data_IF_385818008348
#
_entry.id   IF_385818008348
#
_cell.length_a   1.000
_cell.length_b   1.000
_cell.length_c   1.000
_cell.angle_alpha   90.00
_cell.angle_beta   90.00
_cell.angle_gamma   90.00
#
_symmetry.space_group_name_H-M   'P 1'
#
loop_
_entity.id
_entity.type
_entity.pdbx_description
1 polymer ?
#
# COMPACT_ATOMS: atom_id res chain seq x y z
N UNK A 1 -2.31 21.39 3.68
CA UNK A 1 -3.83 20.47 3.80
C UNK A 1 -4.14 20.46 5.37
N UNK A 2 -5.20 20.39 6.15
CA UNK A 2 -5.65 20.66 7.47
C UNK A 2 -6.23 18.72 7.13
N UNK A 3 -5.57 17.75 8.55
CA UNK A 3 -6.30 16.65 8.08
C UNK A 3 -6.92 16.63 9.84
N UNK A 4 -7.62 15.89 10.48
CA UNK A 4 -8.08 14.84 11.60
C UNK A 4 -6.52 14.59 11.98
N UNK A 5 -6.65 14.97 13.42
CA UNK A 5 -5.53 14.90 14.20
C UNK A 5 -5.55 13.08 14.01
N UNK A 6 -4.44 12.94 13.15
CA UNK A 6 -3.83 11.27 13.93
C UNK A 6 -3.97 10.93 15.23
N UNK A 7 -4.48 10.04 15.80
CA UNK A 7 -4.14 9.01 16.88
C UNK A 7 -3.94 8.01 16.99
N UNK A 8 -3.20 7.33 18.10
CA UNK A 8 -3.07 5.95 18.48
C UNK A 8 -3.29 5.23 19.39
N UNK A 9 -4.44 5.92 20.09
CA UNK A 9 -5.08 5.46 21.30
C UNK A 9 -6.08 4.24 20.44
N UNK A 10 -5.94 3.69 21.83
CA UNK A 10 -6.74 2.12 21.36
C UNK A 10 -5.93 1.02 21.00
N UNK A 11 -4.57 1.22 19.57
CA UNK A 11 -4.22 0.50 19.41
C UNK A 11 -3.07 -0.55 19.45
N UNK A 12 -2.42 -0.13 20.83
CA UNK A 12 -2.13 -0.85 21.77
C UNK A 12 -2.95 -1.85 22.33
N UNK A 13 -4.28 -1.68 22.61
CA UNK A 13 -4.96 -2.53 23.09
C UNK A 13 -5.87 -3.21 22.31
N UNK A 14 -5.83 -3.18 20.92
CA UNK A 14 -6.05 -3.76 20.00
C UNK A 14 -5.13 -5.16 19.66
N UNK A 15 -3.82 -4.86 19.72
CA UNK A 15 -2.68 -5.78 19.64
C UNK A 15 -2.68 -6.87 21.26
N UNK A 16 -2.60 -6.28 22.25
CA UNK A 16 -2.73 -7.27 23.68
C UNK A 16 -4.04 -8.04 23.05
N UNK A 17 -5.00 -7.54 23.21
CA UNK A 17 -6.01 -8.21 22.70
C UNK A 17 -5.91 -9.36 21.60
N UNK A 18 -5.24 -9.23 20.77
CA UNK A 18 -4.81 -10.54 20.07
C UNK A 18 -3.74 -11.26 20.47
N UNK A 19 -3.05 -10.49 21.23
CA UNK A 19 -1.80 -11.57 22.30
C UNK A 19 -2.57 -12.36 23.12
N UNK A 20 -3.72 -11.87 24.01
CA UNK A 20 -3.92 -12.74 24.71
C UNK A 20 -4.86 -14.34 24.40
N UNK A 21 -5.19 -13.59 22.38
CA UNK A 21 -5.84 -15.09 21.96
C UNK A 21 -4.99 -16.00 21.65
N UNK A 22 -3.80 -15.53 21.40
CA UNK A 22 -2.60 -16.50 21.42
C UNK A 22 -1.66 -16.82 22.62
N UNK A 23 -2.24 -16.44 23.84
CA UNK A 23 -1.53 -16.26 25.14
C UNK A 23 0.00 -16.33 25.27
N UNK A 24 0.63 -15.19 24.48
CA UNK A 24 1.41 -13.51 24.49
C UNK A 24 1.53 -12.88 25.76
N UNK A 25 2.96 -13.04 26.33
CA UNK A 25 3.21 -12.27 27.26
C UNK A 25 3.78 -10.85 27.07
N UNK A 26 4.21 -11.12 25.84
CA UNK A 26 4.88 -9.92 25.16
C UNK A 26 4.92 -10.03 23.30
N UNK A 27 5.18 -8.54 22.64
CA UNK A 27 5.35 -9.23 21.37
C UNK A 27 6.59 -7.76 21.09
N UNK A 28 7.57 -7.93 20.32
CA UNK A 28 8.77 -7.06 19.90
C UNK A 28 8.15 -6.80 18.28
N UNK A 29 7.77 -5.70 18.08
CA UNK A 29 7.23 -5.02 16.80
C UNK A 29 8.72 -3.93 16.24
N UNK A 30 9.38 -4.65 15.14
CA UNK A 30 10.88 -4.04 14.40
C UNK A 30 10.31 -3.71 13.08
N UNK A 31 8.99 -3.84 12.07
CA UNK A 31 8.87 -3.45 11.33
C UNK A 31 8.07 -2.01 11.46
N UNK A 32 9.41 -0.80 11.04
CA UNK A 32 8.87 1.05 10.72
C UNK A 32 7.73 1.19 10.46
N UNK A 33 6.71 0.88 9.40
CA UNK A 33 5.16 0.92 9.31
C UNK A 33 4.82 0.67 10.71
N UNK A 34 4.39 -0.14 11.44
CA UNK A 34 4.49 -0.97 12.29
C UNK A 34 4.53 -0.14 13.64
N UNK A 35 5.99 0.06 13.58
CA UNK A 35 6.24 1.30 14.71
C UNK A 35 5.38 2.13 14.74
N UNK A 36 5.23 3.14 14.16
CA UNK A 36 4.63 3.89 13.50
C UNK A 36 3.45 3.95 13.10
N UNK A 37 2.29 2.79 13.22
CA UNK A 37 1.33 2.67 13.50
C UNK A 37 1.20 2.52 14.80
N UNK A 38 1.88 1.99 15.55
CA UNK A 38 1.65 1.19 17.33
C UNK A 38 1.73 2.92 18.09
N UNK A 39 3.18 3.21 17.70
CA UNK A 39 3.62 4.92 18.37
C UNK A 39 3.28 5.80 17.90
N UNK A 40 3.18 6.19 16.92
CA UNK A 40 3.53 7.76 15.79
C UNK A 40 4.90 8.11 15.66
N UNK A 41 5.85 7.23 16.00
CA UNK A 41 7.41 7.36 15.87
C UNK A 41 7.49 7.34 14.16
N UNK A 42 8.18 8.00 13.60
CA UNK A 42 8.58 8.16 12.42
C UNK A 42 10.23 8.11 12.31
N UNK A 43 10.69 7.97 12.60
CA UNK A 43 12.27 7.78 12.35
C UNK A 43 12.69 6.68 12.00
N UNK A 44 13.57 6.78 11.89
CA UNK A 44 14.54 5.42 10.94
C UNK A 44 14.97 4.46 11.38
N UNK A 45 15.19 4.17 12.93
CA UNK A 45 15.57 3.26 13.82
C UNK A 45 14.81 3.11 14.77
N UNK A 46 14.61 2.42 15.24
CA UNK A 46 13.48 1.82 16.17
C UNK A 46 12.76 0.81 16.31
N UNK A 47 12.60 0.21 17.54
CA UNK A 47 11.60 -0.72 17.84
C UNK A 47 10.32 -0.29 18.64
N UNK A 48 9.67 -0.70 19.17
CA UNK A 48 8.32 -0.97 20.12
C UNK A 48 8.08 -2.51 20.53
N UNK A 49 8.39 -2.24 21.80
CA UNK A 49 7.65 -3.24 23.05
C UNK A 49 6.93 -3.27 23.38
N UNK A 50 5.83 -4.00 23.37
CA UNK A 50 4.40 -4.01 24.17
C UNK A 50 4.30 -5.51 25.30
N UNK A 51 4.43 -4.99 26.17
CA UNK A 51 3.73 -6.02 27.44
C UNK A 51 2.46 -6.35 27.87
N UNK A 52 2.05 -6.68 28.60
CA UNK A 52 0.27 -6.35 29.08
C UNK A 52 0.14 -4.99 29.92
N UNK A 53 1.31 -4.32 30.36
CA UNK A 53 0.81 -3.00 30.77
C UNK A 53 1.34 -2.04 30.18
N UNK A 54 2.78 -2.30 29.50
CA UNK A 54 3.74 -1.26 29.30
C UNK A 54 3.90 -1.20 27.51
N UNK A 55 3.76 -0.17 26.99
CA UNK A 55 4.27 0.15 25.33
C UNK A 55 5.68 0.91 25.44
N UNK A 56 6.76 0.65 24.73
CA UNK A 56 8.12 1.44 25.02
C UNK A 56 8.30 1.55 23.73
N UNK A 57 8.59 2.50 23.17
CA UNK A 57 9.46 2.99 22.02
C UNK A 57 10.99 2.87 22.50
N UNK A 58 11.51 2.20 22.27
CA UNK A 58 13.15 1.56 21.87
C UNK A 58 13.78 2.53 20.66
N UNK A 59 14.66 4.05 20.95
CA UNK A 59 15.51 4.28 19.63
C UNK A 59 16.61 4.63 19.88
N UNK A 60 17.62 5.43 19.39
CA UNK A 60 18.72 5.68 19.61
C UNK A 60 18.69 7.40 19.50
N UNK A 61 20.03 7.87 20.12
CA UNK A 61 20.15 9.35 20.16
C UNK A 61 19.76 10.85 19.57
N UNK A 62 19.93 10.01 18.24
CA UNK A 62 19.24 10.89 16.98
C UNK A 62 17.76 11.09 17.30
N UNK A 63 16.89 10.42 18.08
CA UNK A 63 15.87 10.95 17.89
C UNK A 63 15.14 11.16 19.38
N UNK A 64 16.24 11.29 20.14
CA UNK A 64 15.90 11.81 21.78
C UNK A 64 14.79 13.32 22.06
N UNK A 65 15.02 14.39 20.79
CA UNK A 65 14.28 14.84 21.27
C UNK A 65 13.07 14.81 20.46
N UNK A 66 13.04 14.56 18.84
CA UNK A 66 11.82 14.42 17.99
C UNK A 66 10.65 12.91 18.65
N UNK A 67 11.50 11.72 19.08
CA UNK A 67 10.53 10.71 19.32
C UNK A 67 9.18 11.20 20.62
N UNK A 68 10.08 11.97 21.90
CA UNK A 68 8.60 12.16 22.89
C UNK A 68 7.43 13.47 21.82
N UNK A 69 8.17 14.51 21.43
CA UNK A 69 7.45 15.04 20.39
C UNK A 69 6.26 14.50 19.80
N UNK A 70 6.76 13.50 18.82
CA UNK A 70 5.76 12.97 18.46
C UNK A 70 4.74 11.72 18.83
N UNK A 71 5.53 11.30 19.73
CA UNK A 71 4.65 10.62 20.48
C UNK A 71 3.14 11.15 21.22
N UNK A 72 3.73 12.56 21.93
CA UNK A 72 2.98 13.45 22.48
C UNK A 72 1.51 14.16 21.88
N UNK A 73 2.14 14.18 20.01
CA UNK A 73 1.12 15.13 19.01
C UNK A 73 0.26 13.77 18.65
N UNK A 74 0.46 12.52 18.61
CA UNK A 74 -0.88 11.48 18.69
C UNK A 74 -1.28 11.07 19.55
N UNK A 75 -0.67 11.22 20.81
CA UNK A 75 -1.50 10.55 22.10
C UNK A 75 -1.39 9.26 22.53
N UNK A 76 0.33 8.82 22.11
CA UNK A 76 0.82 7.40 22.33
C UNK A 76 1.05 8.12 23.83
N UNK A 77 0.81 6.47 24.29
CA UNK A 77 1.01 6.27 26.14
C UNK A 77 2.12 5.58 25.64
N UNK A 78 3.05 5.31 24.96
CA UNK A 78 4.45 4.74 24.78
C UNK A 78 5.40 5.70 25.48
N UNK A 79 5.99 5.18 26.30
CA UNK A 79 7.48 5.55 26.71
C UNK A 79 8.38 5.63 25.89
N UNK A 80 9.71 6.20 26.09
CA UNK A 80 10.30 6.67 25.23
C UNK A 80 12.23 5.77 26.13
N UNK A 81 12.65 4.91 25.48
CA UNK A 81 14.46 4.29 25.75
C UNK A 81 14.93 5.12 25.00
N UNK A 82 15.81 5.69 25.33
CA UNK A 82 16.78 6.26 24.35
C UNK A 82 18.02 5.27 24.58
N UNK A 83 18.36 4.74 23.65
CA UNK A 83 19.38 3.45 23.59
C UNK A 83 20.37 3.35 22.61
N UNK A 84 21.74 3.38 22.73
CA UNK A 84 23.05 2.29 21.81
C UNK A 84 22.48 1.47 21.62
N UNK A 85 22.10 0.21 22.44
CA UNK A 85 21.08 -1.23 22.25
C UNK A 85 19.81 -1.35 22.33
N UNK A 86 19.01 -1.43 21.28
CA UNK A 86 17.78 -1.19 21.25
C UNK A 86 17.25 -2.93 22.09
N UNK A 87 18.09 -3.72 21.57
CA UNK A 87 17.33 -5.39 21.64
C UNK A 87 17.72 -4.84 23.71
N UNK A 88 18.95 -4.90 24.06
CA UNK A 88 18.76 -4.68 25.29
C UNK A 88 17.66 -4.38 25.94
N UNK A 89 17.64 -2.96 25.68
CA UNK A 89 16.64 -2.01 26.03
C UNK A 89 14.89 -2.70 26.00
N UNK A 90 15.19 -2.93 24.83
CA UNK A 90 12.92 -4.29 25.09
C UNK A 90 13.36 -5.19 25.57
N UNK A 91 14.51 -5.43 25.86
CA UNK A 91 14.13 -7.26 26.64
C UNK A 91 14.17 -6.85 28.37
N UNK A 92 14.45 -5.74 28.86
CA UNK A 92 14.61 -5.34 30.14
C UNK A 92 13.04 -5.09 30.50
N UNK A 93 12.28 -4.91 29.15
CA UNK A 93 10.78 -4.34 29.38
C UNK A 93 10.13 -5.82 29.54
N UNK A 94 10.90 -6.97 29.02
CA UNK A 94 10.24 -7.97 28.30
C UNK A 94 10.67 -9.14 29.81
N UNK A 95 11.19 -8.31 30.94
CA UNK A 95 11.63 -9.33 31.73
C UNK A 95 10.68 -10.06 32.29
N UNK A 96 11.01 -11.16 32.60
CA UNK A 96 9.43 -12.12 33.14
C UNK A 96 8.47 -12.92 32.13
N UNK A 97 8.33 -12.19 31.45
CA UNK A 97 7.57 -12.32 30.09
C UNK A 97 8.25 -14.12 30.17
N UNK A 98 7.05 -14.92 30.11
CA UNK A 98 7.16 -16.29 29.35
C UNK A 98 6.97 -16.66 27.98
N UNK A 99 6.49 -16.29 27.38
CA UNK A 99 6.29 -15.81 25.61
C UNK A 99 6.09 -14.82 25.15
N UNK A 100 7.33 -14.38 24.32
CA UNK A 100 7.52 -13.69 23.65
C UNK A 100 7.19 -13.66 22.33
N UNK A 101 6.44 -12.95 21.18
CA UNK A 101 6.34 -12.76 20.36
C UNK A 101 7.33 -12.41 19.42
N UNK A 102 7.53 -12.39 17.99
CA UNK A 102 8.44 -11.93 17.12
C UNK A 102 7.76 -11.65 15.73
N UNK A 103 7.82 -10.13 15.41
CA UNK A 103 7.38 -10.30 13.91
C UNK A 103 8.28 -11.62 13.01
N UNK A 104 7.61 -12.71 12.92
CA UNK A 104 8.28 -13.90 12.05
C UNK A 104 8.52 -13.60 10.36
N UNK A 105 8.03 -12.33 9.85
CA UNK A 105 7.87 -12.16 8.77
C UNK A 105 8.70 -10.97 7.79
N UNK A 106 9.13 -10.01 9.53
CA UNK A 106 10.15 -9.43 9.47
C UNK A 106 11.04 -9.11 9.76
N UNK A 107 11.63 -10.00 10.85
CA UNK A 107 12.73 -10.10 11.68
C UNK A 107 13.98 -10.88 11.13
N UNK A 108 15.03 -10.21 10.97
CA UNK A 108 16.21 -11.35 10.33
C UNK A 108 16.48 -12.32 10.61
N UNK A 109 17.17 -13.24 10.72
CA UNK A 109 17.55 -14.27 11.26
C UNK A 109 19.19 -13.85 12.52
N UNK A 110 19.67 -12.63 12.28
CA UNK A 110 20.21 -12.36 13.53
C UNK A 110 19.95 -11.77 14.27
N UNK A 111 18.95 -10.77 14.21
CA UNK A 111 17.99 -10.54 14.96
C UNK A 111 17.36 -11.28 16.20
N UNK A 112 16.72 -12.13 15.44
CA UNK A 112 16.06 -13.46 16.34
C UNK A 112 16.97 -14.08 16.99
N UNK A 113 18.63 -14.28 16.89
CA UNK A 113 19.58 -14.60 17.84
C UNK A 113 19.97 -13.58 18.47
N UNK A 114 19.78 -12.47 18.51
CA UNK A 114 19.81 -11.34 19.45
C UNK A 114 19.52 -11.19 20.62
N UNK A 115 18.13 -11.34 19.92
CA UNK A 115 16.39 -11.46 20.90
C UNK A 115 16.34 -12.55 21.55
N UNK A 116 16.83 -14.15 20.98
CA UNK A 116 16.87 -15.56 22.05
C UNK A 116 18.00 -15.13 22.89
N UNK A 117 19.11 -14.42 22.77
CA UNK A 117 20.29 -14.73 23.68
C UNK A 117 20.09 -13.56 24.79
N UNK A 118 18.93 -12.44 24.37
CA UNK A 118 18.61 -11.23 25.34
C UNK A 118 17.22 -11.87 26.30
N UNK A 119 16.89 -12.64 25.98
CA UNK A 119 15.31 -13.33 26.25
C UNK A 119 15.52 -14.28 26.95
N UNK A 120 16.43 -14.97 27.35
CA UNK A 120 17.21 -16.59 27.09
C UNK A 120 16.03 -17.49 28.16
N UNK A 121 15.33 -17.16 29.06
CA UNK A 121 14.38 -17.72 29.84
C UNK A 121 12.92 -17.67 29.09
N UNK A 122 13.04 -17.50 28.12
CA UNK A 122 11.68 -16.90 27.15
C UNK A 122 11.17 -17.66 25.94
N UNK A 123 10.34 -18.26 26.00
CA UNK A 123 9.73 -18.57 24.64
C UNK A 123 9.46 -17.99 23.52
N UNK A 124 10.25 -18.01 22.52
CA UNK A 124 10.17 -16.75 21.65
C UNK A 124 9.42 -17.46 20.42
N UNK A 125 8.33 -16.69 20.00
CA UNK A 125 7.25 -17.34 19.34
C UNK A 125 7.11 -16.31 18.21
N UNK A 126 6.85 -16.77 16.70
CA UNK A 126 7.07 -16.07 15.66
C UNK A 126 5.44 -15.93 15.26
N UNK A 127 5.28 -14.79 14.72
CA UNK A 127 4.13 -14.24 14.96
C UNK A 127 4.26 -13.33 13.30
N UNK A 128 3.92 -13.70 12.24
CA UNK A 128 3.32 -13.34 11.37
C UNK A 128 2.36 -12.35 10.72
N UNK A 129 2.14 -11.78 9.97
CA UNK A 129 1.34 -10.61 9.45
C UNK A 129 0.15 -9.86 10.93
N UNK A 130 0.12 -10.18 12.15
CA UNK A 130 -0.42 -9.92 12.60
C UNK A 130 -0.70 -8.30 12.81
N UNK A 131 0.43 -7.69 12.94
CA UNK A 131 0.90 -5.89 12.76
C UNK A 131 0.02 -5.83 11.20
N UNK A 132 -0.08 -6.44 10.38
CA UNK A 132 -0.68 -6.20 8.87
C UNK A 132 -2.16 -5.83 8.88
N UNK A 133 -2.58 -7.13 9.80
CA UNK A 133 -4.15 -7.42 10.13
C UNK A 133 -4.71 -6.11 10.49
N UNK A 134 -4.06 -5.50 11.57
CA UNK A 134 -4.47 -4.94 12.32
C UNK A 134 -4.42 -3.38 11.88
N UNK A 135 -3.49 -3.29 11.08
CA UNK A 135 -3.35 -1.83 10.15
C UNK A 135 -3.89 -2.01 8.75
N UNK A 136 -4.53 -3.20 8.23
CA UNK A 136 -5.91 -3.33 7.47
C UNK A 136 -6.69 -2.54 7.38
N UNK A 137 -7.56 -2.62 8.46
CA UNK A 137 -8.51 -1.32 8.68
C UNK A 137 -8.23 0.16 9.10
N UNK A 138 -8.57 1.00 7.98
CA UNK A 138 -8.10 2.09 8.23
C UNK A 138 -9.05 3.09 9.36
N UNK A 139 -8.40 4.09 10.63
CA UNK A 139 -9.30 4.92 11.41
C UNK A 139 -9.62 6.12 9.75
N UNK A 140 -10.54 6.88 10.83
CA UNK A 140 -10.79 7.99 9.57
C UNK A 140 -9.56 8.74 9.46
N UNK A 141 -8.56 9.18 10.27
CA UNK A 141 -7.42 9.82 10.26
C UNK A 141 -6.40 9.48 9.52
N UNK A 142 -6.23 8.17 9.16
CA UNK A 142 -5.32 7.62 8.16
C UNK A 142 -6.30 7.10 6.73
N UNK A 143 -7.57 7.74 6.79
CA UNK A 143 -8.31 7.35 5.51
C UNK A 143 -7.90 8.54 4.98
N UNK A 144 -8.17 9.51 5.58
CA UNK A 144 -8.34 11.39 5.33
C UNK A 144 -6.53 11.35 4.64
N UNK A 145 -5.39 11.26 5.02
CA UNK A 145 -4.19 11.25 4.34
C UNK A 145 -4.39 10.34 3.05
N UNK A 146 -4.64 8.98 2.71
CA UNK A 146 -4.82 7.77 1.91
C UNK A 146 -5.81 8.84 0.84
N UNK A 147 -6.72 9.30 0.96
CA UNK A 147 -7.61 10.77 -0.15
C UNK A 147 -6.90 11.13 -0.65
N UNK A 148 -6.11 12.08 0.47
CA UNK A 148 -5.15 13.33 0.13
C UNK A 148 -4.51 13.08 -0.80
N UNK A 149 -3.72 11.96 -0.44
CA UNK A 149 -2.82 11.34 -1.45
C UNK A 149 -3.31 10.82 -2.98
N UNK A 150 -4.18 10.43 -2.67
CA UNK A 150 -5.15 9.95 -4.20
C UNK A 150 -5.58 11.17 -4.95
N UNK A 151 -5.99 12.56 -4.13
CA UNK A 151 -6.79 13.63 -4.96
C UNK A 151 -5.34 14.03 -5.69
N UNK A 152 -3.53 14.28 -4.60
CA UNK A 152 -2.87 14.65 -5.35
C UNK A 152 -2.57 13.95 -6.82
N UNK A 153 -2.68 12.69 -6.82
CA UNK A 153 -2.11 11.51 -7.83
C UNK A 153 -2.89 11.75 -9.11
N UNK A 154 -4.32 12.13 -8.71
CA UNK A 154 -5.19 12.47 -9.82
C UNK A 154 -5.00 14.15 -10.28
N UNK A 155 -5.02 14.99 -9.34
CA UNK A 155 -4.44 16.57 -9.81
C UNK A 155 -3.12 16.10 -10.89
N UNK A 156 -1.92 15.28 -10.52
CA UNK A 156 -0.87 15.45 -11.54
C UNK A 156 -0.89 14.54 -12.62
N UNK A 157 -1.91 14.02 -12.70
CA UNK A 157 -2.44 13.11 -13.95
C UNK A 157 -2.99 13.70 -14.79
N UNK A 158 -4.03 14.86 -14.48
CA UNK A 158 -4.38 16.17 -14.93
C UNK A 158 -3.68 17.27 -15.51
N UNK A 159 -2.57 17.65 -15.05
CA UNK A 159 -1.45 18.46 -15.25
C UNK A 159 -0.29 18.12 -15.80
N UNK A 160 0.24 16.71 -15.83
CA UNK A 160 0.39 16.41 -17.09
C UNK A 160 0.15 15.86 -18.56
N UNK A 161 -1.47 16.28 -18.54
CA UNK A 161 -2.29 15.60 -19.59
C UNK A 161 -1.29 16.10 -20.97
N UNK A 162 -0.76 17.35 -21.07
CA UNK A 162 -0.21 17.23 -22.29
C UNK A 162 1.47 16.78 -22.76
N UNK A 163 1.80 16.06 -21.98
CA UNK A 163 2.83 15.21 -22.20
C UNK A 163 2.38 13.71 -22.51
N UNK A 164 1.11 13.37 -22.72
CA UNK A 164 0.45 12.68 -22.91
C UNK A 164 0.78 12.64 -24.63
N UNK A 165 1.40 12.91 -25.53
CA UNK A 165 1.95 13.28 -26.73
C UNK A 165 3.06 12.88 -27.42
N UNK A 166 2.91 12.67 -28.79
CA UNK A 166 3.98 12.01 -29.56
C UNK A 166 5.45 12.58 -29.57
N UNK A 167 6.33 11.85 -29.63
CA UNK A 167 7.62 12.39 -28.83
C UNK A 167 7.98 12.73 -27.85
N UNK A 168 7.23 12.45 -26.64
CA UNK A 168 7.57 12.81 -25.53
C UNK A 168 8.12 11.34 -24.85
N UNK A 169 8.88 11.40 -23.88
CA UNK A 169 9.51 10.38 -23.21
C UNK A 169 8.35 9.27 -22.08
N UNK A 170 8.74 8.05 -21.91
CA UNK A 170 8.14 7.68 -20.76
C UNK A 170 8.76 8.55 -19.46
N UNK A 171 10.27 8.38 -19.26
CA UNK A 171 10.97 9.17 -18.26
C UNK A 171 10.77 10.88 -18.32
N UNK A 172 10.69 11.54 -19.40
CA UNK A 172 9.99 12.58 -18.85
C UNK A 172 8.67 13.31 -18.22
N UNK A 173 7.39 12.07 -18.56
CA UNK A 173 6.22 11.84 -18.12
C UNK A 173 6.55 11.22 -16.70
N UNK A 174 7.48 10.79 -16.55
CA UNK A 174 6.95 10.25 -15.21
C UNK A 174 8.39 11.14 -14.11
N UNK A 175 8.75 11.43 -14.61
CA UNK A 175 9.56 13.20 -13.65
C UNK A 175 8.53 14.06 -13.79
N UNK A 176 7.77 14.86 -14.62
CA UNK A 176 6.73 15.24 -14.22
C UNK A 176 5.93 14.83 -13.50
N UNK A 177 5.31 14.10 -13.10
CA UNK A 177 4.25 13.46 -12.31
C UNK A 177 4.62 13.62 -11.20
N UNK A 178 6.12 13.26 -10.88
CA UNK A 178 6.62 13.29 -9.47
C UNK A 178 6.80 14.41 -8.99
N UNK A 179 7.18 15.58 -9.82
CA UNK A 179 7.23 16.82 -9.66
C UNK A 179 5.73 17.40 -9.36
N UNK A 180 5.27 17.19 -9.88
CA UNK A 180 3.61 17.43 -10.19
C UNK A 180 2.83 17.40 -8.60
N UNK A 181 3.13 16.33 -8.26
CA UNK A 181 2.81 15.50 -6.77
C UNK A 181 3.62 16.16 -5.70
N UNK A 182 4.69 16.25 -5.74
CA UNK A 182 5.67 17.16 -4.50
C UNK A 182 5.26 18.98 -4.59
N UNK A 183 5.14 19.39 -5.84
CA UNK A 183 4.86 20.82 -6.03
C UNK A 183 3.12 21.11 -5.31
N UNK A 184 2.50 20.56 -5.66
CA UNK A 184 0.92 20.12 -4.88
C UNK A 184 0.88 19.55 -3.24
N UNK A 185 2.13 19.37 -2.41
CA UNK A 185 2.27 18.84 -1.60
C UNK A 185 2.58 17.76 -0.71
N UNK A 186 2.73 17.02 -1.63
CA UNK A 186 2.81 15.47 -1.27
C UNK A 186 4.94 15.52 -1.10
N UNK A 187 4.76 14.28 -0.30
CA UNK A 187 6.20 14.11 0.52
C UNK A 187 6.95 13.67 -0.78
N UNK A 188 6.49 12.69 -1.81
CA UNK A 188 6.96 12.04 -2.81
C UNK A 188 6.33 10.98 -3.38
N UNK A 189 6.51 10.50 -4.45
CA UNK A 189 5.83 9.32 -5.44
C UNK A 189 5.51 8.57 -3.84
N UNK A 190 4.27 7.38 -4.25
CA UNK A 190 4.38 6.21 -2.90
C UNK A 190 5.36 5.02 -3.54
N UNK A 191 5.76 5.08 -4.58
CA UNK A 191 6.45 3.98 -5.18
C UNK A 191 7.36 4.62 -6.56
N UNK A 192 7.92 3.71 -7.14
CA UNK A 192 8.46 4.10 -8.60
C UNK A 192 7.59 4.49 -9.36
N UNK A 193 6.83 5.78 -9.74
CA UNK A 193 6.23 6.33 -11.11
C UNK A 193 6.50 5.02 -12.54
N UNK A 194 5.26 4.60 -12.87
CA UNK A 194 5.19 3.36 -14.06
C UNK A 194 4.67 4.41 -15.13
N UNK A 195 5.73 4.51 -15.89
CA UNK A 195 5.27 5.08 -17.55
C UNK A 195 5.55 3.78 -18.59
N UNK A 196 4.70 3.33 -19.20
CA UNK A 196 5.28 2.39 -20.03
C UNK A 196 4.00 2.91 -21.33
N UNK A 197 5.25 2.65 -22.41
CA UNK A 197 4.36 2.99 -23.93
C UNK A 197 4.40 2.01 -25.19
N UNK A 198 3.48 1.63 -25.89
CA UNK A 198 3.55 0.79 -26.53
C UNK A 198 4.22 -0.64 -25.99
N UNK A 199 5.31 -0.98 -26.60
CA UNK A 199 5.72 -3.06 -25.95
C UNK A 199 6.22 -2.76 -24.59
N UNK A 200 6.73 -1.72 -24.17
CA UNK A 200 7.20 -1.70 -22.57
C UNK A 200 5.71 -1.82 -21.81
N UNK A 201 4.55 -1.13 -22.22
CA UNK A 201 3.05 -1.47 -21.62
C UNK A 201 2.66 -2.82 -21.43
N UNK A 202 3.37 -3.92 -22.28
CA UNK A 202 3.58 -5.54 -21.54
C UNK A 202 4.20 -5.65 -20.93
N UNK A 203 4.81 -5.03 -19.49
CA UNK A 203 5.81 -5.62 -18.87
C UNK A 203 4.78 -4.30 -17.94
N UNK A 204 4.32 -5.54 -16.72
CA UNK A 204 3.25 -4.84 -15.43
C UNK A 204 4.54 -3.63 -14.82
N UNK A 205 5.57 -3.90 -14.20
CA UNK A 205 6.41 -3.03 -13.64
C UNK A 205 7.15 -2.52 -14.69
N UNK A 206 7.17 -2.23 -15.32
CA UNK A 206 8.18 -1.54 -16.62
C UNK A 206 8.76 0.11 -16.02
N UNK A 207 10.36 0.13 -15.65
CA UNK A 207 10.55 1.53 -15.49
C UNK A 207 10.20 2.44 -16.35
N UNK A 208 10.18 3.99 -16.54
CA UNK A 208 10.06 4.62 -17.58
C UNK A 208 11.32 4.87 -18.25
N UNK A 209 11.59 4.76 -19.39
CA UNK A 209 12.44 4.41 -20.21
C UNK A 209 12.82 5.79 -21.25
N UNK A 210 13.73 6.48 -22.03
CA UNK A 210 14.20 7.04 -22.79
C UNK A 210 13.10 6.81 -24.74
N UNK A 211 12.06 6.05 -24.41
CA UNK A 211 11.30 5.64 -25.14
C UNK A 211 10.30 6.86 -25.40
N UNK A 212 10.79 7.25 -26.56
CA UNK A 212 9.29 8.48 -26.60
C UNK A 212 8.09 8.11 -27.37
N UNK A 213 7.04 8.36 -27.24
CA UNK A 213 5.82 8.05 -27.95
C UNK A 213 5.44 8.20 -28.81
N UNK A 214 4.96 7.22 -29.57
CA UNK A 214 4.30 7.08 -30.86
C UNK A 214 3.08 6.92 -31.60
N UNK A 215 2.31 7.40 -32.46
CA UNK A 215 0.60 7.70 -32.26
C UNK A 215 0.47 6.31 -32.70
N UNK A 216 -0.63 6.17 -31.94
CA UNK A 216 -1.67 4.53 -31.93
C UNK A 216 -0.59 3.93 -30.39
N UNK A 217 0.33 3.91 -29.56
CA UNK A 217 1.04 3.46 -28.33
C UNK A 217 -0.19 3.53 -27.67
N UNK A 218 -0.40 2.38 -27.00
CA UNK A 218 -1.34 1.98 -25.55
C UNK A 218 -0.39 2.58 -24.85
N UNK A 219 -0.25 3.26 -23.54
CA UNK A 219 0.36 4.12 -22.39
C UNK A 219 -0.66 3.62 -21.33
N UNK A 220 0.93 2.96 -20.66
CA UNK A 220 -0.11 2.92 -18.85
C UNK A 220 0.82 3.54 -17.89
N UNK A 221 0.16 4.90 -17.42
CA UNK A 221 0.61 5.74 -16.64
C UNK A 221 0.29 5.11 -15.02
N UNK A 222 0.83 4.63 -13.96
CA UNK A 222 0.74 4.31 -12.62
C UNK A 222 1.24 4.92 -11.96
N UNK A 223 0.59 5.83 -11.12
CA UNK A 223 0.73 6.27 -10.22
C UNK A 223 0.45 6.79 -8.78
N UNK A 224 1.02 7.25 -7.70
CA UNK A 224 0.76 7.51 -6.44
C UNK A 224 1.48 8.25 -5.89
N UNK A 225 1.00 8.70 -4.52
CA UNK A 225 1.55 10.45 -4.15
C UNK A 225 1.57 9.57 -2.63
N UNK A 226 2.52 10.51 -1.66
CA UNK A 226 2.63 10.28 -0.07
C UNK A 226 2.32 11.26 0.41
N UNK A 227 1.51 10.78 1.49
CA UNK A 227 0.81 12.20 2.33
C UNK A 227 1.09 11.46 4.11
N UNK A 228 1.98 12.37 4.27
CA UNK A 228 2.37 12.11 5.93
C UNK A 228 2.51 10.75 6.14
N UNK A 229 3.14 9.85 5.58
CA UNK A 229 3.49 8.90 5.73
C UNK A 229 2.64 7.53 4.69
N UNK A 230 1.24 8.06 4.80
CA UNK A 230 0.15 7.41 3.93
C UNK A 230 0.33 7.73 2.08
N UNK A 231 0.00 6.53 1.32
CA UNK A 231 0.01 6.10 0.29
C UNK A 231 -1.32 5.99 -0.59
N UNK A 232 -1.14 6.33 -1.93
CA UNK A 232 -2.31 5.96 -2.44
C UNK A 232 -1.57 5.12 -3.97
N UNK A 233 -2.53 5.45 -4.85
CA UNK A 233 -2.50 3.67 -5.69
C UNK A 233 -3.27 4.15 -7.06
N UNK A 234 -3.17 4.23 -8.22
CA UNK A 234 -3.42 4.75 -9.39
C UNK A 234 -3.12 3.89 -10.98
N UNK A 235 -3.82 3.24 -11.49
CA UNK A 235 -3.39 3.14 -13.01
C UNK A 235 -4.16 3.90 -14.10
N UNK A 236 -3.87 4.19 -15.26
CA UNK A 236 -5.25 4.92 -16.15
C UNK A 236 -4.51 4.62 -17.39
N UNK A 237 -4.29 4.11 -17.98
CA UNK A 237 -4.30 3.54 -19.57
C UNK A 237 -4.97 4.44 -21.17
N UNK A 238 -4.23 4.69 -21.63
CA UNK A 238 -4.39 6.11 -23.18
C UNK A 238 -3.97 5.19 -23.85
N UNK A 239 -4.45 5.65 -25.06
CA UNK A 239 -4.00 5.59 -26.40
C UNK A 239 -3.05 7.32 -26.90
N UNK A 240 -1.93 7.38 -27.32
CA UNK A 240 -1.50 8.26 -27.69
C UNK A 240 -1.77 8.77 -28.64
N UNK A 241 -2.26 10.13 -29.09
CA UNK A 241 -2.94 10.77 -30.57
C UNK A 241 -4.43 10.53 -30.60
N UNK A 242 -4.81 9.69 -29.03
CA UNK A 242 -6.27 9.52 -28.57
C UNK A 242 -6.89 8.49 -29.00
N UNK A 243 -8.56 8.62 -29.04
CA UNK A 243 -9.26 7.36 -29.33
C UNK A 243 -9.29 6.79 -31.03
N UNK A 244 -9.15 8.15 -31.83
CA UNK A 244 -9.20 7.44 -33.54
C UNK A 244 -7.72 6.95 -33.53
N UNK A 245 -6.58 6.92 -33.01
CA UNK A 245 -5.36 6.45 -33.36
C UNK A 245 -5.36 5.07 -32.82
N UNK A 246 -6.62 4.60 -32.15
CA UNK A 246 -6.78 3.40 -31.42
C UNK A 246 -6.48 1.96 -33.21
N UNK A 247 -5.62 0.93 -32.58
CA UNK A 247 -5.41 0.22 -33.21
C UNK A 247 -6.74 -1.18 -33.03
N UNK A 248 -6.69 -2.35 -33.66
CA UNK A 248 -7.45 -3.16 -33.10
C UNK A 248 -7.49 -3.58 -31.73
N UNK A 249 -6.06 -3.80 -31.62
CA UNK A 249 -5.86 -4.52 -30.10
C UNK A 249 -6.32 -3.60 -29.29
N UNK A 250 -6.07 -2.25 -29.40
CA UNK A 250 -6.24 -1.25 -28.50
C UNK A 250 -7.88 -1.54 -28.20
N UNK A 251 -8.54 -1.22 -29.45
CA UNK A 251 -10.02 -1.40 -29.46
C UNK A 251 -10.97 -2.77 -29.09
N UNK A 252 -10.11 -3.74 -28.75
CA UNK A 252 -10.27 -4.57 -28.19
C UNK A 252 -10.00 -4.92 -26.50
N UNK A 253 -8.82 -4.60 -26.61
CA UNK A 253 -8.13 -5.11 -24.93
C UNK A 253 -8.86 -3.81 -23.80
N UNK A 254 -8.75 -2.82 -23.87
CA UNK A 254 -9.32 -1.54 -23.43
C UNK A 254 -10.55 -1.29 -22.61
N UNK A 255 -11.50 -1.54 -23.57
CA UNK A 255 -13.01 -1.48 -23.37
C UNK A 255 -13.16 -3.00 -22.52
N UNK A 256 -12.70 -4.22 -22.94
CA UNK A 256 -12.15 -4.92 -21.71
C UNK A 256 -12.14 -5.11 -20.42
N UNK A 257 -10.77 -4.44 -20.60
CA UNK A 257 -10.07 -4.31 -18.59
C UNK A 257 -10.90 -3.31 -17.98
N UNK A 258 -11.65 -2.05 -18.69
CA UNK A 258 -12.64 -1.25 -17.86
C UNK A 258 -13.35 -1.62 -17.73
N UNK A 259 -14.54 -2.56 -18.41
CA UNK A 259 -15.50 -3.67 -17.96
C UNK A 259 -14.82 -4.39 -16.91
N UNK A 260 -13.74 -5.10 -17.21
CA UNK A 260 -13.33 -6.27 -16.27
C UNK A 260 -13.37 -5.42 -14.64
N UNK A 261 -12.73 -4.29 -14.83
CA UNK A 261 -12.17 -3.71 -13.58
C UNK A 261 -13.55 -3.14 -12.99
N UNK A 262 -14.61 -2.14 -13.63
CA UNK A 262 -15.76 -2.10 -13.21
C UNK A 262 -16.92 -3.13 -11.89
N UNK A 263 -16.60 -4.53 -12.60
CA UNK A 263 -17.24 -5.84 -12.45
C UNK A 263 -16.92 -5.80 -11.03
N UNK A 264 -15.47 -5.98 -11.09
CA UNK A 264 -14.69 -6.44 -9.83
C UNK A 264 -14.85 -5.46 -8.70
N UNK A 265 -15.21 -4.14 -8.64
CA UNK A 265 -15.50 -3.02 -7.98
C UNK A 265 -16.43 -2.96 -7.56
N UNK A 266 -17.38 -3.55 -8.27
CA UNK A 266 -19.06 -3.68 -7.93
C UNK A 266 -19.38 -4.88 -6.47
N UNK A 267 -18.36 -5.78 -6.47
CA UNK A 267 -18.27 -6.78 -6.13
C UNK A 267 -17.74 -6.61 -4.82
N UNK A 268 -17.34 -5.43 -4.50
CA UNK A 268 -16.36 -4.63 -3.49
C UNK A 268 -17.43 -4.53 -2.36
N UNK A 269 -17.89 -5.68 -1.17
CA UNK A 269 -18.25 -4.95 0.10
C UNK A 269 -17.77 -5.87 1.26
N UNK A 270 -18.08 -5.36 2.49
CA UNK A 270 -17.89 -5.89 3.75
C UNK A 270 -18.85 -7.44 3.56
N UNK A 271 -17.65 -8.25 3.89
CA UNK A 271 -18.60 -9.60 4.22
C UNK A 271 -18.17 -10.64 2.78
N UNK A 272 -17.26 -9.95 1.81
CA UNK A 272 -17.22 -10.77 0.69
C UNK A 272 -16.03 -11.58 0.82
N UNK A 273 -15.60 -12.35 0.21
CA UNK A 273 -14.47 -12.80 0.06
C UNK A 273 -13.41 -12.31 -1.08
N UNK A 274 -12.00 -11.47 -0.34
CA UNK A 274 -11.28 -11.20 -1.55
C UNK A 274 -11.13 -11.91 -2.75
N UNK A 275 -11.08 -13.60 -2.88
CA UNK A 275 -10.67 -14.15 -4.15
C UNK A 275 -12.35 -13.82 -5.09
N UNK A 276 -13.01 -13.39 -4.58
CA UNK A 276 -14.40 -12.84 -5.30
C UNK A 276 -14.52 -12.10 -6.24
N UNK A 277 -13.43 -10.94 -5.56
CA UNK A 277 -13.14 -9.71 -6.68
C UNK A 277 -12.31 -9.89 -7.77
N UNK A 278 -11.32 -11.00 -7.26
CA UNK A 278 -10.72 -11.24 -8.23
C UNK A 278 -11.19 -12.47 -9.51
N UNK A 279 -12.23 -13.13 -9.26
CA UNK A 279 -12.93 -13.90 -10.11
C UNK A 279 -13.83 -13.06 -10.90
N UNK A 280 -14.95 -11.84 -10.21
CA UNK A 280 -15.49 -11.00 -11.05
C UNK A 280 -14.10 -10.27 -12.43
N UNK A 281 -13.28 -9.89 -12.44
CA UNK A 281 -12.38 -9.54 -13.17
C UNK A 281 -11.79 -10.66 -14.14
N UNK A 282 -11.55 -11.35 -13.52
CA UNK A 282 -10.62 -12.65 -14.23
C UNK A 282 -11.86 -13.26 -15.36
N UNK A 283 -13.02 -13.87 -14.64
CA UNK A 283 -13.52 -14.52 -15.46
C UNK A 283 -13.89 -13.65 -16.89
N UNK A 284 -14.22 -12.34 -17.14
CA UNK A 284 -14.50 -11.50 -17.93
C UNK A 284 -13.52 -11.76 -19.11
N UNK A 285 -12.29 -11.11 -18.68
CA UNK A 285 -11.08 -11.21 -19.04
C UNK A 285 -10.52 -13.07 -20.00
N UNK A 286 -11.05 -13.67 -19.21
CA UNK A 286 -10.87 -15.21 -19.28
C UNK A 286 -11.85 -15.21 -20.65
N UNK A 287 -13.01 -15.34 -20.25
CA UNK A 287 -14.00 -15.81 -21.62
C UNK A 287 -13.74 -14.83 -22.73
N UNK A 288 -12.99 -13.97 -22.94
CA UNK A 288 -12.57 -12.97 -24.26
C UNK A 288 -11.51 -13.80 -24.28
N UNK A 289 -10.51 -14.72 -24.04
CA UNK A 289 -9.80 -15.26 -24.53
C UNK A 289 -8.31 -14.88 -23.74
N UNK A 290 -8.42 -13.88 -22.98
CA UNK A 290 -6.87 -13.27 -22.73
C UNK A 290 -6.91 -13.54 -21.40
N UNK A 291 -7.09 -14.54 -20.73
CA UNK A 291 -6.61 -14.92 -19.22
C UNK A 291 -5.76 -15.44 -19.06
N UNK A 292 -4.73 -15.62 -19.90
CA UNK A 292 -2.98 -16.30 -20.05
C UNK A 292 -2.44 -14.57 -19.76
N UNK A 293 -2.93 -13.83 -20.75
CA UNK A 293 -2.19 -12.89 -20.81
C UNK A 293 -2.17 -11.57 -19.47
N UNK A 294 -3.29 -12.14 -17.86
CA UNK A 294 -3.62 -11.50 -17.19
C UNK A 294 -2.95 -12.37 -15.70
N UNK A 295 -1.79 -11.69 -15.32
CA UNK A 295 -0.62 -12.55 -14.60
C UNK A 295 -0.29 -12.73 -13.19
N UNK A 296 -1.07 -11.42 -12.80
CA UNK A 296 -1.00 -10.82 -11.39
C UNK A 296 -2.53 -11.00 -10.79
N UNK A 297 -2.27 -10.57 -9.26
CA UNK A 297 -3.69 -10.60 -8.57
C UNK A 297 -4.46 -9.42 -8.90
N UNK A 298 -5.84 -9.38 -8.69
CA UNK A 298 -6.69 -8.24 -8.31
C UNK A 298 -6.22 -7.07 -7.99
N UNK A 299 -5.42 -7.01 -6.72
CA UNK A 299 -4.87 -5.75 -6.38
C UNK A 299 -4.69 -6.49 -4.87
N UNK A 300 -4.59 -5.43 -3.67
CA UNK A 300 -3.78 -5.64 -2.85
C UNK A 300 -4.08 -4.46 -1.75
N UNK A 301 -3.88 -4.11 -0.62
CA UNK A 301 -4.44 -3.28 0.34
C UNK A 301 -3.11 -2.32 0.32
N UNK A 302 -4.02 -0.86 0.83
CA UNK A 302 -2.85 0.09 0.65
C UNK A 302 -2.81 0.72 2.02
N UNK A 303 -1.83 1.42 2.54
CA UNK A 303 -1.84 2.04 3.92
C UNK A 303 -0.30 3.21 4.15
N UNK A 304 0.59 3.07 4.81
CA UNK A 304 1.37 2.92 5.33
C UNK A 304 2.51 2.21 5.07
N UNK A 305 2.27 1.00 3.76
CA UNK A 305 2.83 0.25 2.89
C UNK A 305 2.17 0.27 1.56
N UNK A 306 2.75 0.34 0.83
CA UNK A 306 2.30 0.66 -0.62
C UNK A 306 1.57 -0.74 -1.03
N UNK A 307 1.92 -1.81 -0.62
CA UNK A 307 1.61 -3.60 -0.43
C UNK A 307 1.46 -3.81 1.08
N UNK A 308 -0.09 -3.42 1.42
CA UNK A 308 -0.78 -4.42 2.88
C UNK A 308 -1.61 -5.25 2.38
N UNK A 309 -2.42 -6.21 3.47
CA UNK A 309 -3.42 -6.75 3.60
C UNK A 309 -5.25 -5.59 3.44
N UNK A 310 -6.07 -6.25 2.62
CA UNK A 310 -5.84 -7.44 2.13
C UNK A 310 -5.55 -7.66 0.72
N UNK A 311 -4.91 -8.83 0.31
CA UNK A 311 -4.22 -9.46 -1.60
C UNK A 311 -5.52 -9.90 -1.62
N UNK A 312 -5.99 -9.37 -3.22
CA UNK A 312 -7.00 -9.44 -3.76
C UNK A 312 -6.56 -10.86 -4.96
N UNK A 313 -6.79 -12.15 -4.95
CA UNK A 313 -6.33 -13.14 -5.58
C UNK A 313 -6.63 -14.11 -5.68
N UNK A 314 -7.03 -14.58 -6.52
CA UNK A 314 -7.52 -16.02 -6.81
C UNK A 314 -8.00 -17.09 -5.63
N UNK A 315 -7.02 -17.07 -4.90
CA UNK A 315 -6.66 -18.43 -3.77
C UNK A 315 -6.93 -17.49 -2.45
N UNK A 316 -7.66 -16.35 -2.23
CA UNK A 316 -7.48 -15.65 -1.15
C UNK A 316 -9.27 -15.50 -0.36
N UNK A 317 -9.18 -16.64 0.51
CA UNK A 317 -10.90 -16.16 1.06
C UNK A 317 -10.75 -15.61 2.21
N UNK A 318 -9.76 -14.77 2.42
CA UNK A 318 -10.24 -13.35 3.75
C UNK A 318 -11.72 -12.63 3.33
N UNK A 319 -11.86 -12.88 4.70
CA UNK A 319 -13.24 -11.70 4.10
C UNK A 319 -12.71 -10.20 4.25
N UNK A 320 -13.60 -9.74 3.57
CA UNK A 320 -13.41 -7.93 3.54
C UNK A 320 -14.06 -7.51 4.34
N UNK A 321 -13.64 -6.14 5.19
CA UNK A 321 -14.55 -5.22 6.13
C UNK A 321 -14.23 -4.11 6.18
N UNK A 322 -15.26 -3.48 6.23
CA UNK A 322 -15.08 -2.00 6.36
C UNK A 322 -14.17 -0.95 6.99
N UNK A 323 -13.54 -0.32 5.97
CA UNK A 323 -12.81 0.54 6.20
C UNK A 323 -11.51 -0.14 5.75
N UNK A 324 -11.44 -1.07 5.32
CA UNK A 324 -10.22 -1.71 4.57
C UNK A 324 -9.52 -0.68 3.51
N UNK A 325 -8.87 0.05 2.86
CA UNK A 325 -8.71 0.32 1.80
C UNK A 325 -7.49 -0.49 0.58
N UNK A 326 -8.30 -0.49 -0.62
CA UNK A 326 -7.82 -1.48 -1.69
C UNK A 326 -7.66 -1.30 -2.89
N UNK A 327 -6.75 -1.82 -3.72
CA UNK A 327 -6.89 -1.35 -5.33
C UNK A 327 -7.70 -2.71 -6.02
N UNK A 328 -8.10 -2.09 -7.08
CA UNK A 328 -8.57 -3.25 -8.09
C UNK A 328 -8.33 -2.96 -9.47
N UNK A 329 -7.30 -3.72 -10.09
CA UNK A 329 -6.19 -3.37 -11.19
C UNK A 329 -5.93 -4.37 -11.92
N UNK A 330 -6.73 -5.04 -12.71
CA UNK A 330 -6.92 -5.66 -13.63
C UNK A 330 -5.93 -5.36 -15.29
N UNK A 331 -4.91 -6.33 -15.54
CA UNK A 331 -4.90 -6.09 -16.52
C UNK A 331 -4.53 -7.00 -17.77
N UNK A 332 -4.06 -6.70 -18.86
CA UNK A 332 -4.04 -7.62 -19.94
C UNK A 332 -2.45 -7.25 -20.29
N UNK A 333 -1.56 -7.76 -20.49
CA UNK A 333 -0.25 -7.74 -21.07
C UNK A 333 -0.16 -8.59 -22.45
N UNK A 334 0.42 -8.02 -23.51
CA UNK A 334 0.33 -8.85 -24.97
C UNK A 334 2.20 -8.59 -25.52
N UNK A 335 2.66 -9.44 -25.07
CA UNK A 335 4.01 -8.96 -24.95
C UNK A 335 4.59 -8.79 -26.52
N UNK A 336 5.42 -7.54 -26.98
CA UNK A 336 5.75 -7.09 -28.37
C UNK A 336 4.98 -6.20 -29.00
N UNK A 337 3.61 -5.97 -27.97
CA UNK A 337 2.48 -5.75 -28.87
C UNK A 337 2.04 -4.07 -27.59
N UNK A 338 1.83 -4.83 -26.66
CA UNK A 338 1.19 -3.40 -25.69
C UNK A 338 0.66 -3.98 -24.25
N UNK A 339 -0.02 -3.48 -23.23
CA UNK A 339 -0.90 -3.42 -22.58
C UNK A 339 -1.21 -2.83 -21.70
N UNK A 340 -2.49 -2.89 -20.98
CA UNK A 340 -3.79 -2.34 -20.44
C UNK A 340 -4.07 -2.36 -18.60
N UNK A 341 -3.63 -1.89 -17.86
CA UNK A 341 -4.20 -1.48 -16.57
C UNK A 341 -5.51 -0.61 -16.03
N UNK A 342 -6.28 -1.05 -15.84
CA UNK A 342 -7.33 -0.10 -14.86
C UNK A 342 -7.33 0.18 -13.80
N UNK A 343 -7.07 0.76 -12.80
CA UNK A 343 -6.98 0.73 -11.01
C UNK A 343 -7.96 1.57 -10.63
N UNK A 344 -8.11 1.51 -9.70
CA UNK A 344 -8.53 1.97 -8.29
C UNK A 344 -8.74 2.08 -7.04
N UNK A 345 -8.17 2.97 -6.50
CA UNK A 345 -8.21 2.94 -5.30
C UNK A 345 -9.57 2.44 -4.47
N UNK A 346 -10.36 1.94 -3.70
CA UNK A 346 -11.34 2.04 -3.09
C UNK A 346 -11.51 1.83 -1.32
N UNK A 347 -12.25 2.47 -0.97
CA UNK A 347 -12.37 2.19 0.29
C UNK A 347 -13.61 1.54 0.69
N UNK A 348 -13.47 0.20 1.42
CA UNK A 348 -14.87 -0.67 1.65
C UNK A 348 -15.78 0.01 2.86
N UNK A 349 -17.01 0.12 2.75
CA UNK A 349 -17.56 0.87 3.30
C UNK A 349 -18.43 -0.14 3.94
N UNK A 350 -19.79 0.48 4.95
CA UNK A 350 -20.77 -0.53 5.59
C UNK A 350 -21.27 -1.27 5.00
N UNK A 351 -21.71 -0.84 3.63
CA UNK A 351 -22.49 -1.66 2.70
C UNK A 351 -22.00 -1.68 1.18
N UNK A 352 -20.61 -1.62 0.30
CA UNK A 352 -20.21 -1.31 -0.46
C UNK A 352 -18.41 -1.09 -0.54
N UNK A 353 -18.57 -0.29 -1.72
CA UNK A 353 -17.09 0.73 -1.50
C UNK A 353 -16.83 1.70 -2.09
N UNK A 354 -16.35 2.65 -1.85
CA UNK A 354 -16.10 4.22 -2.18
C UNK A 354 -14.95 4.22 -3.23
N UNK A 355 -14.57 4.92 -4.38
CA UNK A 355 -13.51 5.16 -5.13
C UNK A 355 -12.50 6.10 -4.14
N UNK A 356 -11.66 5.93 -4.00
CA UNK A 356 -10.75 7.15 -3.77
C UNK A 356 -10.34 7.98 -4.48
N UNK A 357 -9.42 7.48 -5.78
CA UNK A 357 -9.30 8.07 -7.13
C UNK A 357 -10.31 8.26 -8.01
N UNK A 358 -10.26 9.26 -8.82
CA UNK A 358 -11.13 10.21 -9.32
C UNK A 358 -10.79 10.38 -10.73
N UNK A 359 -9.63 9.81 -11.50
CA UNK A 359 -9.16 10.50 -12.65
C UNK A 359 -10.09 9.33 -13.54
N UNK A 360 -10.89 10.35 -14.65
CA UNK A 360 -11.27 9.32 -15.24
C UNK A 360 -10.44 8.53 -16.26
N UNK A 361 -11.41 7.17 -16.37
CA UNK A 361 -11.08 6.28 -17.43
C UNK A 361 -11.21 6.70 -18.95
N UNK A 362 -10.77 5.85 -19.60
CA UNK A 362 -10.28 6.36 -21.35
C UNK A 362 -11.43 5.23 -21.52
N UNK A 363 -12.38 5.76 -22.39
CA UNK A 363 -13.17 5.25 -23.32
C UNK A 363 -13.26 5.25 -24.79
N UNK A 364 -12.96 4.25 -25.53
CA UNK A 364 -12.55 3.97 -27.16
C UNK A 364 -14.13 4.15 -27.64
#
# INVERSE_FOLDING_TARGET
MTFPKLTVQGRADRLRNAMRERELDGFVVVDLPSVRWLTGFTGSNGLAVISAKDVVLATDGRYATQAPAQLEAVGSDAAVAIASDLVASGADVLRGAARVALEGDVISWDQQRQWAAALADSELVAVSGLLRELRSVKDPAELARIEAAAALADAALADTEVLRAPGTTERQLGLALDDAMRAAGATGPAYETIVASGPNAALPHARPSDRAFEVGDLLIVDVGALVDGYRSDMTRSFVIGGPDAADDVAREILPLVTEAQAAAVAVVAPGVEAKAVDDACRSIITEAGFGDAFRHGTGHGVGLDIHELPSIRKDNAAILQAGQVLTVEPGVYLPGVGGVRVEDLVVVTDSGCRPLTLSPKLSL
#
